data_IF_928223615273
#
_entry.id   IF_928223615273
#
_cell.length_a   1.000
_cell.length_b   1.000
_cell.length_c   1.000
_cell.angle_alpha   90.00
_cell.angle_beta   90.00
_cell.angle_gamma   90.00
#
_symmetry.space_group_name_H-M   'P 1'
#
loop_
_entity.id
_entity.type
_entity.pdbx_description
1 polymer ?
#
# COMPACT_ATOMS: atom_id res chain seq x y z
N UNK A 1 -24.50 -12.80 -3.43
CA UNK A 1 -24.30 -13.08 -1.71
C UNK A 1 -25.53 -13.63 -1.32
N UNK A 2 -26.30 -14.28 -0.58
CA UNK A 2 -27.69 -15.49 -0.28
C UNK A 2 -28.27 -14.14 0.95
N UNK A 3 -29.30 -13.49 0.80
CA UNK A 3 -29.89 -13.02 1.63
C UNK A 3 -30.24 -14.08 2.95
N UNK A 4 -30.17 -13.87 4.24
CA UNK A 4 -30.41 -14.19 5.58
C UNK A 4 -31.67 -14.40 5.54
N UNK A 5 -32.60 -15.36 6.26
CA UNK A 5 -34.21 -15.83 6.07
C UNK A 5 -34.26 -14.51 6.79
N UNK A 6 -33.75 -14.17 8.02
CA UNK A 6 -34.49 -12.91 9.21
C UNK A 6 -34.51 -11.94 8.28
N UNK A 7 -33.78 -11.91 7.57
CA UNK A 7 -33.53 -10.21 7.02
C UNK A 7 -34.61 -10.30 5.70
N UNK A 8 -34.95 -11.14 4.86
CA UNK A 8 -35.66 -11.33 4.16
C UNK A 8 -37.33 -11.30 4.44
N UNK A 9 -37.57 -12.02 5.58
CA UNK A 9 -39.30 -12.34 6.29
C UNK A 9 -39.24 -10.39 6.49
N UNK A 10 -38.11 -10.19 7.37
CA UNK A 10 -38.23 -8.62 7.44
C UNK A 10 -38.79 -7.45 6.47
N UNK A 11 -37.81 -7.51 5.74
CA UNK A 11 -37.90 -6.63 3.96
C UNK A 11 -39.37 -7.07 3.36
N UNK A 12 -39.94 -7.99 3.57
CA UNK A 12 -41.00 -8.36 3.08
C UNK A 12 -42.05 -8.00 3.68
N UNK A 13 -41.95 -7.29 5.12
CA UNK A 13 -43.05 -7.07 5.96
C UNK A 13 -43.77 -5.50 5.70
N UNK A 14 -43.14 -5.01 4.60
CA UNK A 14 -43.73 -4.09 4.15
C UNK A 14 -42.95 -2.57 4.80
N UNK A 15 -43.19 -2.63 6.12
CA UNK A 15 -42.46 -1.52 7.34
C UNK A 15 -41.36 -2.25 7.65
N UNK A 16 -40.56 -1.34 7.35
CA UNK A 16 -39.15 -1.74 7.32
C UNK A 16 -38.31 -0.99 8.39
N UNK A 17 -37.59 -0.86 9.20
CA UNK A 17 -36.94 -0.33 10.54
C UNK A 17 -35.41 -0.63 9.89
N UNK A 18 -34.85 -0.43 8.66
CA UNK A 18 -33.73 -0.27 7.87
C UNK A 18 -32.76 0.34 8.22
N UNK A 19 -31.67 0.55 8.52
CA UNK A 19 -30.32 1.96 8.24
C UNK A 19 -29.40 1.36 7.04
N UNK A 20 -28.11 2.04 7.01
CA UNK A 20 -26.96 1.60 6.17
C UNK A 20 -25.81 1.91 7.70
N UNK A 21 -25.15 1.04 7.46
CA UNK A 21 -23.65 0.91 8.07
C UNK A 21 -22.13 0.55 7.65
N UNK A 22 -21.84 1.23 8.01
CA UNK A 22 -20.51 1.05 6.46
C UNK A 22 -19.07 0.98 7.75
N UNK A 23 -18.23 -0.14 8.03
CA UNK A 23 -16.80 0.06 8.17
C UNK A 23 -15.73 0.15 7.33
N UNK A 24 -14.69 0.93 7.91
CA UNK A 24 -14.06 0.99 7.05
C UNK A 24 -12.42 0.65 8.41
N UNK A 25 -11.60 -0.20 7.86
CA UNK A 25 -10.93 -0.99 8.50
C UNK A 25 -9.42 -0.20 7.88
N UNK A 26 -8.85 0.52 8.43
CA UNK A 26 -7.06 0.66 7.92
C UNK A 26 -5.88 -0.89 8.15
N UNK A 27 -5.33 -0.67 7.35
CA UNK A 27 -4.08 -1.75 6.95
C UNK A 27 -3.18 -1.61 8.81
N UNK A 28 -3.25 -1.02 9.61
CA UNK A 28 -2.76 -0.70 11.10
C UNK A 28 -3.89 -1.57 12.23
N UNK A 29 -5.01 -1.97 11.60
CA UNK A 29 -6.33 -2.45 12.39
C UNK A 29 -7.24 -1.34 12.83
N UNK A 30 -7.03 -0.27 12.98
CA UNK A 30 -7.92 1.02 12.77
C UNK A 30 -9.26 1.19 12.88
N UNK A 31 -9.96 0.24 13.11
CA UNK A 31 -11.11 0.42 12.65
C UNK A 31 -12.56 2.07 12.96
N UNK A 32 -13.40 2.37 11.61
CA UNK A 32 -13.91 3.17 12.18
C UNK A 32 -15.56 2.45 11.29
N UNK A 33 -16.29 3.03 12.68
CA UNK A 33 -17.53 2.53 12.05
C UNK A 33 -18.49 3.88 11.78
N UNK A 34 -19.87 3.84 10.76
CA UNK A 34 -20.64 4.71 10.29
C UNK A 34 -22.08 4.34 10.02
N UNK A 35 -23.06 4.96 10.95
CA UNK A 35 -24.28 4.55 10.65
C UNK A 35 -25.26 6.16 9.55
N UNK A 36 -26.30 5.76 8.96
CA UNK A 36 -27.40 7.13 8.61
C UNK A 36 -28.36 7.05 9.91
N UNK A 37 -28.30 6.08 10.89
CA UNK A 37 -29.00 6.26 11.68
C UNK A 37 -29.02 7.33 12.46
N UNK A 38 -30.10 7.77 13.30
CA UNK A 38 -29.70 8.54 14.31
C UNK A 38 -29.45 8.29 16.27
N UNK A 39 -29.01 7.08 16.09
CA UNK A 39 -28.17 6.55 17.14
C UNK A 39 -27.20 5.56 16.90
N UNK A 40 -26.17 5.78 17.82
CA UNK A 40 -25.11 5.16 17.30
C UNK A 40 -25.34 3.09 17.85
N UNK A 41 -24.61 2.56 16.84
CA UNK A 41 -25.19 0.66 16.31
C UNK A 41 -23.72 0.21 16.54
N UNK A 42 -23.80 -1.20 17.15
CA UNK A 42 -22.84 -1.94 17.70
C UNK A 42 -23.20 -3.33 17.29
N UNK A 43 -22.14 -3.98 16.44
CA UNK A 43 -22.12 -5.05 15.97
C UNK A 43 -20.52 -5.45 15.60
N UNK A 44 -20.12 -6.93 15.67
CA UNK A 44 -18.81 -7.38 15.07
C UNK A 44 -17.78 -6.94 15.91
N UNK A 45 -17.99 -6.03 17.01
CA UNK A 45 -16.45 -5.45 17.33
C UNK A 45 -16.75 -4.07 17.58
N UNK A 46 -17.59 -3.27 16.20
CA UNK A 46 -17.54 -1.86 15.82
C UNK A 46 -18.45 -1.37 16.62
N UNK A 47 -18.15 -0.07 16.99
CA UNK A 47 -19.37 0.91 17.15
C UNK A 47 -19.48 1.69 15.70
N UNK A 48 -20.72 2.04 15.54
CA UNK A 48 -21.21 2.73 14.31
C UNK A 48 -21.83 3.88 14.76
N UNK A 49 -21.10 5.14 14.42
CA UNK A 49 -21.44 6.57 15.07
C UNK A 49 -22.48 6.89 14.59
N UNK A 50 -23.71 7.77 15.03
CA UNK A 50 -24.41 8.69 14.33
C UNK A 50 -23.65 10.03 14.13
N UNK A 51 -24.44 10.42 13.42
CA UNK A 51 -23.94 12.26 13.12
C UNK A 51 -22.38 11.92 12.01
N UNK A 52 -21.65 11.07 11.71
CA UNK A 52 -20.36 11.19 10.96
C UNK A 52 -20.55 10.20 9.65
N UNK A 53 -20.32 10.79 8.49
CA UNK A 53 -19.56 11.15 7.49
C UNK A 53 -19.88 10.17 6.54
N UNK A 54 -20.88 8.95 5.92
CA UNK A 54 -21.51 8.72 4.57
C UNK A 54 -22.76 9.54 4.14
N UNK A 55 -22.55 9.98 2.68
CA UNK A 55 -23.51 10.02 2.44
C UNK A 55 -23.13 8.94 1.08
N UNK A 56 -23.85 7.86 1.13
CA UNK A 56 -23.75 6.60 0.00
C UNK A 56 -24.45 7.78 -1.32
N UNK A 57 -23.63 8.31 -2.08
CA UNK A 57 -24.32 8.11 -3.59
C UNK A 57 -24.54 6.95 -4.49
N UNK A 58 -25.51 6.27 -4.52
CA UNK A 58 -26.11 5.40 -5.30
C UNK A 58 -24.83 4.02 -5.36
N UNK A 59 -24.80 2.91 -4.36
CA UNK A 59 -24.20 1.64 -4.73
C UNK A 59 -24.79 1.00 -6.47
N UNK A 60 -24.43 0.85 -7.46
CA UNK A 60 -24.73 0.33 -8.25
C UNK A 60 -23.76 -0.77 -8.67
N UNK A 61 -24.40 -2.02 -8.66
CA UNK A 61 -24.20 -3.38 -8.80
C UNK A 61 -24.46 -4.02 -10.54
N UNK A 62 -23.37 -4.43 -11.05
CA UNK A 62 -23.80 -4.69 -12.30
C UNK A 62 -23.28 -6.00 -12.53
N UNK A 63 -24.02 -6.93 -13.32
CA UNK A 63 -23.24 -8.09 -13.44
C UNK A 63 -22.31 -8.51 -14.44
N UNK A 64 -21.12 -8.67 -14.35
CA UNK A 64 -20.03 -8.52 -15.28
C UNK A 64 -18.31 -8.49 -14.89
N UNK A 65 -17.62 -9.71 -15.61
CA UNK A 65 -16.01 -9.48 -15.07
C UNK A 65 -15.21 -8.22 -15.29
N UNK A 66 -15.44 -7.59 -16.38
CA UNK A 66 -15.32 -5.85 -16.82
C UNK A 66 -15.22 -5.31 -15.20
N UNK A 67 -14.09 -4.40 -15.14
CA UNK A 67 -14.42 -3.37 -14.24
C UNK A 67 -15.03 -2.40 -14.94
N UNK A 68 -16.45 -2.57 -14.19
CA UNK A 68 -17.43 -1.92 -14.00
C UNK A 68 -17.47 -0.88 -12.70
N UNK A 69 -16.36 -0.02 -12.74
CA UNK A 69 -15.95 0.61 -11.40
C UNK A 69 -17.28 0.71 -10.48
N UNK A 70 -17.44 -0.13 -9.65
CA UNK A 70 -18.63 0.35 -8.70
C UNK A 70 -18.00 1.13 -8.08
N UNK A 71 -18.24 2.88 -8.89
CA UNK A 71 -18.24 3.90 -8.33
C UNK A 71 -19.34 4.12 -7.35
N UNK A 72 -19.23 3.72 -6.10
CA UNK A 72 -19.59 3.78 -5.07
C UNK A 72 -19.08 5.16 -4.72
N UNK A 73 -19.86 6.31 -5.19
CA UNK A 73 -19.77 7.76 -4.86
C UNK A 73 -20.32 8.15 -3.40
N UNK A 74 -19.23 7.41 -2.46
CA UNK A 74 -19.30 7.86 -1.13
C UNK A 74 -18.63 9.39 -0.81
N UNK A 75 -19.31 10.02 -0.57
CA UNK A 75 -18.40 11.67 0.35
C UNK A 75 -18.39 11.05 1.37
N UNK A 76 -17.44 11.20 2.12
CA UNK A 76 -16.83 10.72 3.24
C UNK A 76 -16.44 11.83 4.09
N UNK A 77 -17.94 12.88 4.24
CA UNK A 77 -17.42 13.66 5.27
C UNK A 77 -17.32 13.56 6.49
N UNK A 78 -16.09 14.13 6.97
CA UNK A 78 -15.25 14.77 7.81
C UNK A 78 -15.63 14.71 9.65
N UNK A 79 -16.82 14.13 10.05
CA UNK A 79 -17.14 14.15 11.48
C UNK A 79 -16.04 12.94 12.31
N UNK A 80 -15.52 12.16 11.62
CA UNK A 80 -14.62 10.89 12.22
C UNK A 80 -13.17 10.68 11.39
N UNK A 81 -12.87 10.91 10.61
CA UNK A 81 -11.81 10.54 9.60
C UNK A 81 -10.53 11.75 9.64
N UNK A 82 -9.46 11.64 10.26
CA UNK A 82 -8.52 13.15 10.07
C UNK A 82 -7.93 13.50 8.98
N UNK A 83 -8.16 14.48 8.28
CA UNK A 83 -7.64 15.06 6.47
C UNK A 83 -6.21 14.64 6.94
N UNK A 84 -5.60 15.29 8.07
CA UNK A 84 -3.78 14.85 8.09
C UNK A 84 -3.62 13.40 7.79
N UNK A 85 -4.40 12.37 8.49
CA UNK A 85 -4.12 11.14 8.13
C UNK A 85 -4.54 10.37 6.83
N UNK A 86 -5.56 11.06 6.42
CA UNK A 86 -5.89 10.90 4.50
C UNK A 86 -4.40 11.59 3.78
N UNK A 87 -4.28 12.63 4.51
CA UNK A 87 -2.50 12.78 3.49
C UNK A 87 -1.61 12.18 3.47
N UNK A 88 -1.39 11.69 4.48
CA UNK A 88 -0.09 10.52 5.13
C UNK A 88 -0.60 9.64 4.53
N UNK A 89 -1.73 9.09 3.54
CA UNK A 89 -1.87 8.09 3.52
C UNK A 89 -2.30 6.67 3.86
N UNK A 90 -3.25 6.88 4.90
CA UNK A 90 -3.15 5.69 5.89
C UNK A 90 -4.48 5.09 5.81
N UNK A 91 -5.10 5.63 4.94
CA UNK A 91 -6.37 5.19 4.50
C UNK A 91 -6.33 4.47 2.63
N UNK A 92 -5.03 4.31 2.08
CA UNK A 92 -4.55 3.59 0.95
C UNK A 92 -5.16 1.83 1.05
N UNK A 93 -5.89 1.47 0.72
CA UNK A 93 -6.64 0.33 0.49
C UNK A 93 -6.82 -0.25 1.74
N UNK A 94 -7.67 0.93 2.69
CA UNK A 94 -8.25 0.15 3.31
C UNK A 94 -9.95 -0.49 3.42
N UNK A 95 -9.97 -1.95 4.14
CA UNK A 95 -10.87 -2.64 3.63
C UNK A 95 -12.20 -1.37 4.03
N UNK A 96 -13.26 -1.65 2.99
CA UNK A 96 -14.51 -1.31 3.83
C UNK A 96 -15.45 -2.63 3.55
N UNK A 97 -16.96 -2.25 4.48
CA UNK A 97 -17.72 -3.07 4.35
C UNK A 97 -18.85 -2.74 4.69
N UNK A 98 -19.89 -2.51 3.97
CA UNK A 98 -21.45 -1.61 4.02
C UNK A 98 -22.21 -3.04 4.03
N UNK A 99 -23.44 -2.72 5.36
CA UNK A 99 -24.36 -3.48 5.19
C UNK A 99 -25.77 -2.53 5.32
N UNK A 100 -27.30 -3.22 4.77
CA UNK A 100 -28.28 -2.60 5.10
C UNK A 100 -28.42 -3.44 6.83
N UNK A 101 -28.75 -2.58 7.59
CA UNK A 101 -29.06 -3.37 8.90
C UNK A 101 -29.99 -3.00 9.84
N UNK A 102 -31.23 -3.99 10.16
CA UNK A 102 -32.68 -3.41 11.03
C UNK A 102 -31.53 -2.57 11.94
N UNK A 103 -32.19 -1.34 12.63
CA UNK A 103 -31.82 -0.61 13.53
C UNK A 103 -32.14 -1.20 14.98
N UNK A 104 -33.65 -1.61 14.84
CA UNK A 104 -34.09 -2.35 15.86
C UNK A 104 -33.86 -3.61 16.34
N UNK A 105 -32.88 -4.46 15.52
CA UNK A 105 -32.87 -5.91 15.71
C UNK A 105 -31.38 -5.86 15.00
N UNK A 106 -29.98 -5.64 14.86
CA UNK A 106 -28.47 -5.47 14.35
C UNK A 106 -28.10 -6.88 13.89
N UNK A 107 -28.77 -7.92 14.42
CA UNK A 107 -28.19 -9.11 13.97
C UNK A 107 -29.02 -9.35 13.13
N UNK A 108 -29.92 -8.56 12.57
CA UNK A 108 -30.96 -8.78 11.20
C UNK A 108 -30.34 -7.90 9.99
N UNK A 109 -28.99 -8.60 9.40
CA UNK A 109 -28.34 -7.59 8.51
C UNK A 109 -28.02 -8.19 7.24
N UNK A 110 -27.65 -7.37 6.50
CA UNK A 110 -27.13 -7.77 4.82
C UNK A 110 -25.70 -7.00 4.37
N UNK A 111 -24.43 -8.14 4.57
CA UNK A 111 -23.79 -6.83 3.64
C UNK A 111 -24.30 -6.92 2.01
N UNK A 112 -24.20 -5.38 1.59
CA UNK A 112 -24.35 -5.16 0.49
C UNK A 112 -22.55 -5.05 0.00
N UNK A 113 -21.83 -4.69 0.17
CA UNK A 113 -20.69 -4.62 -0.36
C UNK A 113 -19.31 -4.90 0.97
N UNK A 114 -18.23 -5.45 -0.22
CA UNK A 114 -17.05 -5.38 0.40
C UNK A 114 -15.92 -4.84 -0.88
N UNK A 115 -14.91 -4.43 -0.11
CA UNK A 115 -13.85 -3.87 -0.98
C UNK A 115 -12.88 -3.05 -0.45
N UNK A 116 -11.85 -2.43 -0.81
CA UNK A 116 -10.82 -1.65 -0.63
C UNK A 116 -11.23 0.22 -0.61
N UNK A 117 -10.76 1.24 -0.34
CA UNK A 117 -10.50 2.27 -0.58
C UNK A 117 -9.39 2.65 -1.99
N UNK A 118 -9.74 2.82 -3.20
CA UNK A 118 -9.24 3.56 -4.23
C UNK A 118 -8.43 4.73 -4.32
N UNK A 119 -8.94 5.41 -5.22
CA UNK A 119 -7.95 7.12 -5.18
C UNK A 119 -9.05 7.89 -3.95
N UNK A 120 -8.65 9.02 -3.79
CA UNK A 120 -9.70 9.72 -2.72
C UNK A 120 -9.41 11.09 -3.06
N UNK A 121 -9.61 11.77 -3.85
CA UNK A 121 -9.91 13.14 -4.07
C UNK A 121 -11.03 14.22 -3.19
N UNK A 122 -10.36 15.47 -3.29
CA UNK A 122 -11.47 16.20 -2.20
C UNK A 122 -11.75 17.36 -2.98
N UNK A 123 -13.10 17.37 -2.77
CA UNK A 123 -13.94 18.23 -3.37
C UNK A 123 -14.55 18.91 -2.41
N UNK A 124 -15.10 20.45 -2.80
CA UNK A 124 -15.94 21.51 -1.77
C UNK A 124 -15.67 21.14 -0.30
N UNK A 125 -14.39 20.83 0.41
CA UNK A 125 -14.36 20.66 2.10
C UNK A 125 -14.99 19.22 2.08
N UNK A 126 -15.04 18.16 1.31
CA UNK A 126 -15.33 16.74 1.32
C UNK A 126 -13.83 16.17 1.05
N UNK A 127 -13.93 15.02 1.25
CA UNK A 127 -13.25 13.87 0.77
C UNK A 127 -14.34 12.68 -0.25
N UNK A 128 -13.88 12.35 -1.48
CA UNK A 128 -14.58 11.30 -2.31
C UNK A 128 -13.75 10.36 -2.01
N UNK A 129 -13.91 9.32 -2.01
CA UNK A 129 -13.03 7.98 -2.26
C UNK A 129 -13.51 6.98 -3.08
N UNK A 130 -13.08 6.25 -3.71
CA UNK A 130 -13.41 5.24 -5.35
C UNK A 130 -13.44 4.20 -4.46
N UNK A 131 -14.56 3.49 -4.44
CA UNK A 131 -14.54 2.01 -3.48
C UNK A 131 -14.25 0.95 -5.11
N UNK A 132 -13.35 0.48 -4.69
CA UNK A 132 -12.63 -1.02 -5.53
C UNK A 132 -13.23 -2.11 -4.91
N UNK A 133 -14.18 -2.73 -5.62
CA UNK A 133 -14.91 -4.29 -5.07
C UNK A 133 -13.95 -5.49 -5.37
N UNK A 134 -14.00 -6.49 -4.77
CA UNK A 134 -13.41 -7.85 -4.55
C UNK A 134 -13.12 -8.43 -6.31
N UNK A 135 -13.33 -8.24 -6.92
CA UNK A 135 -13.06 -8.15 -8.43
C UNK A 135 -11.55 -7.71 -8.80
N UNK A 136 -11.55 -6.25 -8.48
CA UNK A 136 -9.74 -5.86 -9.17
C UNK A 136 -9.01 -6.05 -8.73
N UNK A 137 -8.93 -7.31 -7.85
CA UNK A 137 -7.56 -8.16 -7.68
C UNK A 137 -7.48 -8.89 -9.30
N UNK A 138 -8.40 -9.14 -9.62
CA UNK A 138 -8.23 -9.70 -10.89
C UNK A 138 -7.85 -9.28 -11.98
N UNK A 139 -8.14 -8.04 -12.18
CA UNK A 139 -7.99 -7.25 -13.26
C UNK A 139 -6.60 -6.73 -13.58
N UNK A 140 -5.43 -7.11 -12.39
CA UNK A 140 -4.42 -6.78 -12.16
C UNK A 140 -3.14 -7.32 -13.13
N UNK A 141 -2.73 -7.29 -14.36
CA UNK A 141 -1.88 -8.34 -15.07
C UNK A 141 -0.87 -8.93 -14.29
N UNK A 142 -1.20 -10.36 -14.44
CA UNK A 142 -0.17 -11.48 -13.66
C UNK A 142 0.59 -12.07 -14.60
N UNK A 143 1.82 -11.81 -14.37
CA UNK A 143 2.70 -12.95 -14.68
C UNK A 143 4.47 -12.57 -14.54
N UNK A 144 5.51 -13.21 -15.07
CA UNK A 144 6.69 -12.53 -15.50
C UNK A 144 7.04 -11.90 -16.76
N UNK A 145 7.77 -11.07 -16.60
CA UNK A 145 8.42 -10.55 -17.56
C UNK A 145 9.88 -10.91 -17.59
N UNK A 146 10.51 -11.44 -18.33
CA UNK A 146 12.17 -12.01 -19.15
C UNK A 146 12.78 -10.54 -18.83
N UNK A 147 13.32 -10.05 -18.06
CA UNK A 147 14.33 -8.95 -18.11
C UNK A 147 15.38 -8.82 -17.68
N UNK A 148 16.72 -8.35 -17.77
CA UNK A 148 17.90 -8.76 -17.15
C UNK A 148 17.63 -8.15 -15.75
N UNK A 149 16.80 -7.02 -14.79
CA UNK A 149 17.07 -6.77 -13.52
C UNK A 149 15.88 -8.26 -12.88
N UNK A 150 16.70 -8.34 -11.45
CA UNK A 150 15.53 -8.92 -10.90
C UNK A 150 14.42 -8.74 -10.69
N UNK A 151 13.54 -9.50 -10.58
CA UNK A 151 12.05 -9.18 -10.53
C UNK A 151 11.19 -9.46 -9.25
N UNK A 152 12.11 -10.01 -8.73
CA UNK A 152 11.78 -10.01 -6.93
C UNK A 152 11.85 -8.58 -6.31
N UNK A 153 10.51 -8.75 -5.04
CA UNK A 153 10.85 -7.84 -3.92
C UNK A 153 11.52 -8.40 -3.09
N UNK A 154 12.87 -7.22 -2.61
CA UNK A 154 13.89 -7.92 -1.40
C UNK A 154 13.01 -8.53 -0.38
N UNK A 155 13.47 -9.62 0.06
CA UNK A 155 13.02 -10.30 1.20
C UNK A 155 12.10 -10.68 1.14
N UNK A 156 11.46 -10.49 -0.08
CA UNK A 156 9.89 -11.78 -0.53
C UNK A 156 10.18 -12.85 -0.54
N UNK A 157 9.10 -13.86 -0.67
CA UNK A 157 9.52 -15.17 -1.18
C UNK A 157 10.09 -15.89 -2.31
N UNK A 158 10.30 -15.21 -3.17
CA UNK A 158 11.30 -15.40 -4.10
C UNK A 158 12.58 -15.23 -4.16
N UNK A 159 12.74 -13.72 -3.11
CA UNK A 159 14.06 -13.35 -3.30
C UNK A 159 15.02 -13.97 -1.97
N UNK A 160 13.71 -14.57 -0.44
CA UNK A 160 14.13 -15.33 0.38
C UNK A 160 15.42 -14.48 1.17
N UNK A 161 15.74 -13.60 0.77
CA UNK A 161 16.46 -12.73 2.08
C UNK A 161 16.52 -12.60 2.99
N UNK A 162 16.85 -12.86 3.96
CA UNK A 162 16.18 -12.34 5.68
C UNK A 162 16.84 -11.32 6.16
N UNK A 163 15.69 -9.98 5.66
CA UNK A 163 15.97 -8.49 6.03
C UNK A 163 16.44 -8.61 7.76
N UNK A 164 15.94 -9.10 8.55
CA UNK A 164 16.77 -9.07 9.76
C UNK A 164 18.04 -9.21 10.28
N UNK A 165 18.78 -9.92 8.66
CA UNK A 165 20.03 -9.99 8.68
C UNK A 165 21.24 -8.83 9.39
N UNK A 166 21.81 -9.04 10.35
CA UNK A 166 22.66 -7.76 10.68
C UNK A 166 23.51 -7.02 9.78
N UNK A 167 23.42 -5.29 9.88
CA UNK A 167 23.96 -5.16 8.61
C UNK A 167 23.06 -4.41 7.19
N UNK A 168 21.86 -5.53 7.28
CA UNK A 168 21.06 -4.68 6.56
C UNK A 168 19.85 -3.64 6.90
N UNK A 169 19.93 -3.50 8.16
CA UNK A 169 18.45 -2.24 8.61
C UNK A 169 19.33 -2.06 9.66
N UNK A 170 19.01 -0.53 9.74
CA UNK A 170 19.16 0.09 10.96
C UNK A 170 18.44 0.77 11.41
N UNK A 171 18.07 0.59 12.84
CA UNK A 171 17.21 1.21 13.59
C UNK A 171 18.22 2.72 14.07
N UNK A 172 17.37 3.87 13.60
CA UNK A 172 18.10 5.43 14.34
C UNK A 172 17.09 6.25 14.82
N UNK A 173 17.57 7.45 15.10
CA UNK A 173 17.08 8.69 15.55
C UNK A 173 16.79 9.91 14.66
N UNK A 174 15.91 10.21 13.87
CA UNK A 174 16.24 11.16 13.11
C UNK A 174 16.72 12.50 13.62
N UNK A 175 18.09 13.19 13.68
CA UNK A 175 18.24 14.27 13.32
C UNK A 175 17.73 15.43 13.36
N UNK A 176 17.61 15.89 11.69
CA UNK A 176 16.76 16.18 11.16
C UNK A 176 15.87 15.93 10.06
N UNK A 177 14.59 17.05 9.81
CA UNK A 177 13.52 16.57 8.95
C UNK A 177 13.62 18.11 7.84
N UNK A 178 13.80 17.62 6.66
CA UNK A 178 13.26 18.82 5.44
C UNK A 178 11.79 18.31 4.47
N UNK A 179 10.92 19.16 4.36
CA UNK A 179 10.01 19.23 3.93
C UNK A 179 9.68 17.82 3.73
N UNK A 180 9.34 17.18 5.04
CA UNK A 180 9.24 15.47 5.23
C UNK A 180 9.84 14.83 4.39
N UNK A 181 10.36 14.89 3.33
CA UNK A 181 11.40 14.30 2.26
C UNK A 181 12.61 14.10 2.06
N UNK A 182 13.51 14.79 3.16
CA UNK A 182 14.81 14.47 3.07
C UNK A 182 15.34 14.73 4.87
N UNK A 183 16.32 13.44 5.46
CA UNK A 183 16.19 13.22 6.72
C UNK A 183 17.56 13.37 6.96
N UNK A 184 18.06 14.19 8.17
CA UNK A 184 19.48 13.83 8.27
C UNK A 184 19.66 13.03 9.80
N UNK A 185 21.14 12.65 9.60
CA UNK A 185 21.57 12.33 10.54
C UNK A 185 23.04 13.05 10.88
N UNK A 186 23.72 13.45 12.26
CA UNK A 186 24.95 13.41 12.19
C UNK A 186 26.77 12.54 11.98
N UNK A 187 25.90 11.43 12.45
CA UNK A 187 26.60 9.94 11.56
C UNK A 187 25.75 9.07 11.44
N UNK A 188 26.10 8.33 10.56
CA UNK A 188 25.41 6.77 10.01
C UNK A 188 26.26 6.24 10.32
N UNK A 189 27.60 5.60 11.30
CA UNK A 189 28.57 4.89 10.96
C UNK A 189 28.45 3.45 10.68
N UNK A 190 29.23 2.67 9.73
CA UNK A 190 28.96 1.05 9.68
C UNK A 190 28.58 1.07 8.07
N UNK A 191 27.90 1.95 7.56
CA UNK A 191 27.35 1.70 6.12
C UNK A 191 28.26 2.29 5.22
N UNK A 192 28.14 1.64 3.87
CA UNK A 192 28.86 2.36 2.84
C UNK A 192 28.02 3.81 2.06
N UNK A 193 28.55 4.17 1.37
CA UNK A 193 27.61 5.52 0.82
C UNK A 193 27.01 4.49 0.09
N UNK A 194 25.60 4.95 -0.38
CA UNK A 194 24.57 4.58 -1.21
C UNK A 194 23.97 3.23 -0.57
N UNK A 195 24.44 2.73 0.84
CA UNK A 195 23.73 1.65 1.12
C UNK A 195 22.20 1.31 1.31
N UNK A 196 21.50 2.54 1.88
CA UNK A 196 20.32 2.40 1.69
C UNK A 196 19.83 2.56 0.67
N UNK A 197 19.87 3.39 -0.80
CA UNK A 197 19.51 3.63 -1.87
C UNK A 197 19.13 2.56 -2.83
N UNK A 198 17.30 2.92 -2.91
CA UNK A 198 16.42 2.28 -3.07
C UNK A 198 16.08 1.29 -2.33
N UNK A 199 16.02 1.33 -0.73
CA UNK A 199 16.11 1.00 0.02
C UNK A 199 14.55 1.66 1.01
N UNK A 200 14.14 1.44 1.78
CA UNK A 200 12.74 1.92 2.73
C UNK A 200 13.80 2.63 3.94
N UNK A 201 12.91 3.75 4.24
CA UNK A 201 12.88 4.25 5.18
C UNK A 201 11.27 4.15 6.05
N UNK A 202 11.41 3.05 7.32
CA UNK A 202 9.83 2.69 8.49
C UNK A 202 10.09 3.83 9.16
N UNK A 203 9.00 4.47 9.63
CA UNK A 203 9.03 4.99 11.00
C UNK A 203 8.06 3.92 11.82
N UNK A 204 9.29 4.26 13.18
CA UNK A 204 8.69 3.26 14.09
C UNK A 204 8.32 3.91 15.32
N UNK A 205 8.47 5.72 15.71
CA UNK A 205 7.88 6.22 16.60
C UNK A 205 6.80 7.00 15.69
N UNK A 206 6.57 8.24 16.88
CA UNK A 206 5.82 9.35 15.96
C UNK A 206 3.95 9.41 15.92
N UNK A 207 3.57 10.34 14.75
CA UNK A 207 2.93 10.32 14.00
C UNK A 207 2.75 9.76 12.86
N UNK A 208 4.17 9.61 12.70
CA UNK A 208 4.40 8.77 11.33
C UNK A 208 4.45 7.14 11.04
N UNK A 209 4.17 6.59 12.74
CA UNK A 209 4.36 5.53 13.10
C UNK A 209 3.83 4.21 11.82
N UNK A 210 4.67 3.59 11.77
CA UNK A 210 4.14 1.97 10.50
C UNK A 210 4.03 2.59 9.23
N UNK A 211 4.28 3.93 8.84
CA UNK A 211 4.28 4.44 7.85
C UNK A 211 5.83 4.40 7.04
N UNK A 212 6.13 4.35 5.44
CA UNK A 212 7.34 4.07 4.96
C UNK A 212 7.57 4.92 3.99
N UNK A 213 8.60 5.15 3.13
CA UNK A 213 8.88 5.06 1.87
C UNK A 213 10.28 4.83 1.77
N UNK A 214 10.05 4.98 -0.09
CA UNK A 214 11.12 4.62 -0.84
C UNK A 214 12.91 5.79 -0.52
N UNK A 215 13.50 5.09 -0.38
CA UNK A 215 14.69 5.94 -0.53
C UNK A 215 15.63 6.19 -2.01
N UNK A 216 15.14 7.98 -2.54
CA UNK A 216 15.74 7.65 -3.72
C UNK A 216 17.29 8.01 -3.71
N UNK A 217 17.84 8.62 -2.60
CA UNK A 217 19.36 9.26 -2.75
C UNK A 217 19.24 8.61 -1.28
N UNK A 218 21.00 8.17 -0.79
CA UNK A 218 21.69 8.18 0.30
C UNK A 218 23.10 8.23 0.17
N UNK A 219 23.39 9.21 0.55
CA UNK A 219 24.46 10.31 0.23
C UNK A 219 25.36 11.03 1.87
N UNK A 220 26.53 11.44 1.46
CA UNK A 220 26.98 12.02 2.80
C UNK A 220 27.00 13.63 2.20
N UNK A 221 27.16 14.31 3.79
CA UNK A 221 27.48 15.49 3.19
C UNK A 221 28.23 16.05 4.34
N UNK A 222 29.98 16.39 4.33
CA UNK A 222 30.37 15.85 5.43
C UNK A 222 30.42 14.89 6.40
N UNK A 223 30.58 14.50 7.32
CA UNK A 223 30.39 13.56 8.39
C UNK A 223 29.04 13.27 8.54
N UNK A 224 28.04 14.12 7.36
CA UNK A 224 26.67 13.99 8.41
C UNK A 224 25.90 12.67 7.12
N UNK A 225 24.87 12.29 7.23
CA UNK A 225 24.29 10.98 6.19
C UNK A 225 23.19 12.32 6.04
N UNK A 226 22.58 11.75 4.48
CA UNK A 226 21.20 12.31 4.40
C UNK A 226 20.64 11.55 3.47
N UNK A 227 19.72 11.49 3.69
CA UNK A 227 18.69 10.37 3.25
C UNK A 227 16.82 11.15 2.92
N UNK A 228 17.03 10.88 1.09
CA UNK A 228 16.12 11.68 0.47
C UNK A 228 15.16 10.56 -0.46
N UNK A 229 13.91 10.84 0.42
CA UNK A 229 12.70 9.96 -0.18
C UNK A 229 12.22 9.87 -1.88
N UNK A 230 11.79 8.95 -2.41
CA UNK A 230 11.09 9.81 -3.80
C UNK A 230 10.08 10.72 -4.11
N UNK A 231 9.34 10.30 -2.78
CA UNK A 231 7.89 11.55 -2.20
C UNK A 231 8.02 11.57 -0.71
N UNK A 232 7.18 13.23 -0.30
CA UNK A 232 7.55 13.07 0.91
C UNK A 232 6.49 12.50 1.77
N UNK A 233 6.85 12.00 2.66
CA UNK A 233 6.22 11.47 4.15
C UNK A 233 5.53 12.31 5.01
N UNK A 234 4.38 13.03 4.48
CA UNK A 234 3.39 13.79 5.01
C UNK A 234 2.52 13.70 6.16
N UNK A 235 3.43 12.95 7.05
CA UNK A 235 3.13 12.21 8.44
C UNK A 235 2.91 13.03 9.65
N UNK A 236 3.43 14.25 9.60
CA UNK A 236 4.02 15.02 10.93
C UNK A 236 5.18 14.53 11.34
N UNK A 237 6.30 14.00 10.37
CA UNK A 237 7.00 13.31 11.24
C UNK A 237 8.47 14.43 11.76
N UNK A 238 9.03 14.50 13.14
CA UNK A 238 10.05 15.05 13.23
C UNK A 238 10.96 14.87 13.64
N UNK A 239 12.17 15.55 14.11
CA UNK A 239 13.30 15.35 14.93
C UNK A 239 13.05 14.42 16.34
N UNK A 240 13.85 13.73 16.55
CA UNK A 240 13.63 12.97 17.62
C UNK A 240 12.55 11.52 17.43
N UNK A 241 12.19 11.12 16.16
CA UNK A 241 11.73 9.96 15.75
C UNK A 241 12.23 8.66 15.75
N UNK A 242 11.93 7.80 16.16
CA UNK A 242 12.74 6.16 15.49
C UNK A 242 12.00 5.80 13.96
N UNK A 243 13.21 5.48 13.32
CA UNK A 243 13.05 4.97 12.00
C UNK A 243 13.89 3.96 12.24
N UNK A 244 13.53 3.05 10.71
CA UNK A 244 14.09 1.88 10.49
C UNK A 244 14.62 2.24 9.27
N UNK A 245 16.15 2.09 8.62
CA UNK A 245 16.56 2.09 7.40
C UNK A 245 16.64 0.90 6.62
N UNK A 246 16.14 0.41 5.98
CA UNK A 246 16.11 -1.07 5.17
C UNK A 246 17.17 -0.95 3.90
N UNK A 247 17.93 -1.52 3.91
CA UNK A 247 19.23 -1.51 2.62
C UNK A 247 18.51 -1.50 1.32
N UNK A 248 19.24 -1.13 0.20
CA UNK A 248 18.88 -0.63 -1.11
C UNK A 248 19.50 -2.10 -1.97
N UNK A 249 18.47 -2.47 -2.68
CA UNK A 249 18.74 -3.18 -3.85
C UNK A 249 18.12 -2.36 -5.12
N UNK A 250 19.30 -2.32 -5.88
CA UNK A 250 19.13 -2.10 -7.33
C UNK A 250 18.74 -3.09 -8.38
N UNK A 251 18.11 -4.60 -7.93
CA UNK A 251 17.87 -5.62 -8.94
C UNK A 251 19.06 -5.77 -9.50
N UNK A 252 20.22 -5.58 -9.47
CA UNK A 252 21.33 -5.95 -10.29
C UNK A 252 21.68 -7.31 -9.92
N UNK A 253 22.25 -8.08 -10.84
CA UNK A 253 22.89 -9.47 -10.89
C UNK A 253 24.04 -9.11 -9.68
N UNK A 254 25.00 -7.96 -10.09
CA UNK A 254 26.12 -7.97 -9.16
C UNK A 254 25.83 -7.46 -8.13
N UNK A 255 24.93 -6.57 -7.72
CA UNK A 255 24.52 -6.17 -6.45
C UNK A 255 23.89 -7.72 -5.79
N UNK A 256 23.40 -8.05 -5.82
CA UNK A 256 22.45 -9.59 -5.26
C UNK A 256 23.82 -10.80 -5.07
N UNK A 257 24.95 -10.19 -5.77
CA UNK A 257 26.00 -11.15 -5.55
C UNK A 257 26.81 -10.88 -4.26
N UNK A 258 27.37 -9.87 -4.65
CA UNK A 258 28.40 -8.97 -4.03
C UNK A 258 27.78 -8.32 -2.71
N UNK A 259 26.59 -7.54 -2.50
CA UNK A 259 26.19 -7.10 -1.73
C UNK A 259 25.35 -7.84 -0.62
N UNK A 260 24.55 -9.06 -1.34
CA UNK A 260 23.15 -9.87 -0.71
C UNK A 260 23.91 -11.57 -0.19
N UNK A 261 24.98 -11.49 -1.31
CA UNK A 261 25.13 -13.16 -1.19
C UNK A 261 23.91 -13.82 -1.80
N UNK A 262 23.64 -13.64 -2.32
CA UNK A 262 21.67 -14.31 -2.38
C UNK A 262 21.53 -14.49 -4.32
N UNK A 263 22.84 -14.69 -5.16
CA UNK A 263 22.73 -15.13 -6.16
C UNK A 263 21.81 -16.49 -6.81
N UNK A 264 21.43 -16.90 -5.86
CA UNK A 264 20.55 -18.64 -6.40
C UNK A 264 19.31 -18.64 -6.41
N UNK A 265 18.75 -17.33 -5.61
CA UNK A 265 17.68 -16.77 -5.65
C UNK A 265 17.24 -15.66 -6.55
N UNK A 266 18.26 -14.99 -7.64
CA UNK A 266 17.70 -13.67 -8.61
C UNK A 266 16.71 -14.55 -9.16
N UNK A 267 15.56 -13.22 -9.22
CA UNK A 267 14.66 -13.71 -10.56
C UNK A 267 14.67 -12.64 -12.15
N UNK A 268 16.04 -12.56 -12.34
CA UNK A 268 16.31 -11.77 -13.32
C UNK A 268 17.03 -12.75 -14.65
N UNK A 269 16.80 -12.31 -15.89
CA UNK A 269 17.75 -13.17 -16.79
C UNK A 269 18.81 -12.32 -17.33
N UNK A 270 20.13 -12.00 -16.88
CA UNK A 270 21.00 -11.18 -16.95
C UNK A 270 21.64 -11.45 -18.51
N UNK A 271 21.50 -12.75 -18.74
CA UNK A 271 22.25 -13.32 -20.04
C UNK A 271 21.36 -13.26 -21.50
N UNK A 272 19.83 -12.46 -21.08
CA UNK A 272 18.81 -12.82 -22.10
C UNK A 272 19.71 -11.50 -23.27
N UNK A 273 19.72 -12.56 -24.61
CA UNK A 273 19.97 -11.59 -25.77
C UNK A 273 19.32 -10.61 -26.00
N UNK A 274 19.76 -9.28 -26.61
CA UNK A 274 18.95 -8.17 -27.01
C UNK A 274 18.18 -8.15 -28.83
N UNK A 275 17.07 -7.88 -29.23
CA UNK A 275 16.69 -8.02 -30.34
C UNK A 275 17.57 -7.74 -31.39
N UNK A 276 19.07 -7.44 -31.41
CA UNK A 276 19.57 -7.25 -32.34
C UNK A 276 20.48 -8.65 -32.62
N UNK A 277 20.14 -8.88 -31.47
CA UNK A 277 20.75 -10.68 -31.90
C UNK A 277 20.45 -11.80 -32.19
N UNK A 278 18.98 -11.51 -32.07
CA UNK A 278 17.15 -12.61 -32.55
C UNK A 278 17.70 -12.11 -34.12
N UNK A 279 17.74 -11.31 -34.98
CA UNK A 279 18.09 -10.85 -36.01
C UNK A 279 19.49 -10.80 -36.90
N UNK A 280 20.36 -11.16 -36.03
CA UNK A 280 21.87 -10.81 -36.09
C UNK A 280 22.17 -12.42 -37.45
N UNK A 281 22.80 -12.08 -38.41
CA UNK A 281 23.50 -13.21 -39.08
C UNK A 281 24.97 -13.56 -39.04
N UNK A 282 25.18 -14.83 -38.63
CA UNK A 282 26.69 -15.30 -38.63
C UNK A 282 27.58 -14.39 -39.69
N UNK A 283 28.13 -13.46 -39.31
CA UNK A 283 29.31 -13.37 -39.82
C UNK A 283 30.72 -13.59 -40.03
N UNK A 284 31.36 -14.49 -41.04
CA UNK A 284 32.31 -14.91 -40.84
C UNK A 284 33.53 -14.27 -40.43
N UNK A 285 33.80 -12.69 -40.30
CA UNK A 285 34.52 -11.64 -40.06
C UNK A 285 34.47 -12.02 -38.67
N UNK A 286 33.52 -12.24 -37.91
CA UNK A 286 33.16 -12.03 -36.10
C UNK A 286 34.15 -13.27 -35.53
N UNK A 287 34.31 -13.44 -34.40
CA UNK A 287 35.35 -14.38 -33.35
C UNK A 287 33.66 -15.23 -33.34
N UNK A 288 33.66 -16.42 -33.81
CA UNK A 288 32.70 -17.67 -33.35
C UNK A 288 33.20 -18.59 -33.15
N UNK A 289 34.09 -18.22 -32.02
CA UNK A 289 34.90 -19.15 -30.92
C UNK A 289 34.11 -19.87 -29.93
N UNK A 290 32.82 -19.42 -29.34
CA UNK A 290 32.29 -19.56 -28.49
C UNK A 290 32.89 -18.86 -27.29
N UNK A 291 31.79 -18.36 -26.63
CA UNK A 291 32.20 -17.50 -25.60
C UNK A 291 31.37 -16.85 -24.37
N UNK A 292 31.77 -16.00 -23.60
CA UNK A 292 30.33 -14.71 -23.01
C UNK A 292 30.49 -13.64 -23.64
N UNK A 293 28.61 -13.75 -24.16
CA UNK A 293 28.54 -12.59 -24.90
C UNK A 293 28.03 -11.34 -23.82
N UNK A 294 28.58 -11.28 -22.64
CA UNK A 294 28.76 -10.27 -21.72
C UNK A 294 29.47 -9.23 -21.98
#
# INVERSE_FOLDING_TARGET
MNMGEAFRVHVAGGVTTLCRCWAVTRKDGVQYGFTDHDRDLGFDDITFRAETGLSAATLQQATGLSVDNTEALGALTDAGLSEAEIEAGRFDGAEVRAWLVNWADVSVRRLQFRGTIGEIQRAGGAFRADLRGLTQALNRPLGRIYQKPCTAVLGDSRCRFNMATAGYAAENVIGKVEEAQVFRWDDLAGFEPGWFARGRLVVISGAGAGLWGLIKRDRSDGDARVIELWEPLRAGIVSGDAVRLEAGCDKQMETCRLKFNNLLNYQGFPDIPGEDWVVAVPKSTKPNTGGSLR
#
